data_IF_616473319472
#
_entry.id   IF_616473319472
#
_cell.length_a   1.000
_cell.length_b   1.000
_cell.length_c   1.000
_cell.angle_alpha   90.00
_cell.angle_beta   90.00
_cell.angle_gamma   90.00
#
_symmetry.space_group_name_H-M   'P 1'
#
loop_
_entity.id
_entity.type
_entity.pdbx_description
1 polymer ?
#
# COMPACT_ATOMS: atom_id res chain seq x y z
N UNK A 1 14.64 27.54 15.42
CA UNK A 1 13.70 28.60 14.50
C UNK A 1 12.60 28.33 15.40
N UNK A 2 11.88 29.52 16.30
CA UNK A 2 10.70 29.05 16.44
C UNK A 2 9.30 29.42 15.11
N UNK A 3 8.87 28.51 14.62
CA UNK A 3 7.77 28.53 13.50
C UNK A 3 6.40 29.02 14.12
N UNK A 4 5.71 30.12 13.81
CA UNK A 4 4.74 30.33 14.13
C UNK A 4 3.87 29.40 14.49
N UNK A 5 2.52 29.32 14.56
CA UNK A 5 1.41 28.07 14.70
C UNK A 5 0.67 27.74 13.63
N UNK A 6 0.85 29.14 12.76
CA UNK A 6 0.19 29.46 11.16
C UNK A 6 0.92 28.65 10.38
N UNK A 7 2.52 28.71 10.44
CA UNK A 7 3.54 28.28 9.37
C UNK A 7 3.51 26.66 9.85
N UNK A 8 3.21 26.00 11.19
CA UNK A 8 3.27 24.67 11.68
C UNK A 8 1.98 24.00 10.86
N UNK A 9 0.46 24.73 11.00
CA UNK A 9 -0.34 24.11 10.50
C UNK A 9 -0.41 24.30 8.91
N UNK A 10 0.27 25.54 8.08
CA UNK A 10 0.33 25.49 6.83
C UNK A 10 1.00 24.10 6.65
N UNK A 11 2.36 23.78 7.06
CA UNK A 11 3.28 23.02 6.55
C UNK A 11 2.15 21.05 6.62
N UNK A 12 1.63 21.58 8.20
CA UNK A 12 0.93 19.88 8.32
C UNK A 12 -0.28 19.82 7.33
N UNK A 13 -0.87 20.84 6.56
CA UNK A 13 -1.91 21.19 5.97
C UNK A 13 -0.82 19.89 4.40
N UNK A 14 0.43 20.86 4.01
CA UNK A 14 0.97 20.15 2.91
C UNK A 14 1.72 18.60 3.28
N UNK A 15 1.73 18.09 4.18
CA UNK A 15 2.25 17.00 4.37
C UNK A 15 0.88 15.72 4.46
N UNK A 16 -0.14 16.14 4.97
CA UNK A 16 -1.52 15.56 5.23
C UNK A 16 -2.13 15.38 3.22
N UNK A 17 -1.84 16.40 2.76
CA UNK A 17 -1.87 16.28 0.96
C UNK A 17 -0.61 15.65 0.24
N UNK A 18 -0.04 15.60 0.53
CA UNK A 18 1.06 14.92 0.07
C UNK A 18 0.87 13.48 0.58
N UNK A 19 0.66 12.99 1.97
CA UNK A 19 0.37 11.77 2.33
C UNK A 19 -1.02 11.20 0.93
N UNK A 20 -2.20 11.77 0.93
CA UNK A 20 -2.81 11.69 -0.07
C UNK A 20 -2.94 11.61 -1.11
N UNK A 21 -1.73 12.30 -2.07
CA UNK A 21 -1.02 12.08 -3.06
C UNK A 21 -0.45 10.77 -3.30
N UNK A 22 0.54 10.30 -2.34
CA UNK A 22 1.29 8.75 -2.25
C UNK A 22 -0.11 7.77 -1.98
N UNK A 23 -0.68 7.81 -1.58
CA UNK A 23 -2.44 7.01 -1.24
C UNK A 23 -2.70 6.91 -2.67
N UNK A 24 -3.19 7.57 -3.83
CA UNK A 24 -3.84 8.01 -4.65
C UNK A 24 -2.88 7.23 -5.90
N UNK A 25 -1.31 7.69 -6.25
CA UNK A 25 -0.37 7.17 -6.29
C UNK A 25 0.06 5.95 -6.67
N UNK A 26 -0.36 5.11 -5.39
CA UNK A 26 0.02 3.47 -5.01
C UNK A 26 -1.29 3.13 -5.32
N UNK A 27 -2.58 3.71 -5.17
CA UNK A 27 -3.87 3.23 -6.29
C UNK A 27 -3.59 2.69 -7.59
N UNK A 28 -3.44 4.34 -8.43
CA UNK A 28 -2.98 4.45 -9.79
C UNK A 28 -2.07 3.25 -10.58
N UNK A 29 -0.95 2.62 -9.33
CA UNK A 29 0.10 1.80 -9.78
C UNK A 29 0.31 0.70 -9.48
N UNK A 30 -0.43 0.08 -8.98
CA UNK A 30 -1.22 -0.99 -7.94
C UNK A 30 -0.82 -1.85 -8.91
N UNK A 31 -0.91 -2.03 -10.04
CA UNK A 31 -0.75 -2.88 -11.16
C UNK A 31 0.96 -3.40 -12.07
N UNK A 32 1.24 -2.19 -11.95
CA UNK A 32 2.64 -2.30 -12.57
C UNK A 32 3.53 -1.66 -11.53
N UNK A 33 3.59 -1.37 -10.32
CA UNK A 33 4.83 -1.12 -9.33
C UNK A 33 5.59 -2.12 -9.11
N UNK A 34 7.15 -1.96 -9.07
CA UNK A 34 7.79 -2.95 -8.99
C UNK A 34 7.87 -3.38 -7.37
N UNK A 35 8.26 -4.26 -6.78
CA UNK A 35 8.54 -4.83 -5.62
C UNK A 35 10.02 -3.43 -4.90
N UNK A 36 10.69 -2.92 -5.45
CA UNK A 36 11.38 -2.07 -4.70
C UNK A 36 10.81 -0.70 -4.89
N UNK A 37 10.16 -0.33 -6.19
CA UNK A 37 9.48 1.10 -5.73
C UNK A 37 8.35 0.90 -4.74
N UNK A 38 7.53 -0.33 -4.76
CA UNK A 38 6.42 -0.01 -3.80
C UNK A 38 7.40 -0.26 -2.72
N UNK A 39 8.15 -1.05 -2.14
CA UNK A 39 8.92 -0.69 -0.89
C UNK A 39 9.18 0.86 -0.74
N UNK A 40 9.90 1.32 -1.36
CA UNK A 40 10.25 2.84 -1.47
C UNK A 40 9.01 3.80 -1.37
N UNK A 41 7.76 3.80 -1.83
CA UNK A 41 6.81 4.64 -1.61
C UNK A 41 6.21 4.13 -0.56
N UNK A 42 6.00 3.05 -0.05
CA UNK A 42 5.72 2.10 1.88
C UNK A 42 6.76 3.34 2.79
N UNK A 43 8.29 3.29 2.21
CA UNK A 43 8.91 3.65 3.15
C UNK A 43 8.55 5.62 3.41
N UNK A 44 8.44 6.07 2.23
CA UNK A 44 8.20 7.15 2.20
C UNK A 44 6.55 7.83 2.87
N UNK A 45 5.61 6.77 2.65
CA UNK A 45 4.33 7.16 3.50
C UNK A 45 4.50 6.79 5.11
N UNK A 46 5.53 5.88 5.30
CA UNK A 46 5.33 6.12 6.90
C UNK A 46 6.12 6.99 7.26
N UNK A 47 7.13 7.33 6.68
CA UNK A 47 8.16 8.45 7.11
C UNK A 47 6.90 10.24 7.39
N UNK A 48 5.91 10.14 6.13
CA UNK A 48 5.06 11.17 6.62
C UNK A 48 3.77 10.65 7.66
N UNK A 49 3.66 9.53 8.01
CA UNK A 49 3.00 9.14 8.95
C UNK A 49 3.59 9.58 10.24
N UNK A 50 4.55 9.08 10.40
CA UNK A 50 5.32 9.69 11.76
C UNK A 50 5.78 10.71 12.19
N UNK A 51 5.99 11.88 10.93
CA UNK A 51 6.22 13.16 10.95
C UNK A 51 4.71 13.69 11.41
N UNK A 52 3.50 13.65 10.85
CA UNK A 52 1.97 13.64 11.02
C UNK A 52 1.84 13.50 12.51
N UNK A 53 2.25 12.47 13.02
CA UNK A 53 1.90 11.69 14.41
C UNK A 53 2.56 12.38 14.87
N UNK A 54 4.04 13.49 15.04
CA UNK A 54 5.38 13.95 16.22
C UNK A 54 4.52 15.78 16.28
N UNK A 55 3.87 15.42 14.91
CA UNK A 55 2.94 17.41 14.66
C UNK A 55 2.12 17.46 15.27
N UNK A 56 0.83 16.20 15.83
CA UNK A 56 -0.05 16.33 16.29
C UNK A 56 0.18 16.28 17.85
N UNK A 57 1.16 15.27 17.91
CA UNK A 57 1.94 15.30 20.05
C UNK A 57 2.32 16.97 20.03
N UNK A 58 3.13 17.54 19.19
CA UNK A 58 3.56 18.96 19.47
C UNK A 58 2.44 19.82 19.70
N UNK A 59 1.03 19.87 18.79
CA UNK A 59 0.48 20.77 18.85
C UNK A 59 -0.80 20.59 20.28
N UNK A 60 -0.74 19.22 20.84
CA UNK A 60 -2.01 18.93 21.69
C UNK A 60 -1.30 20.07 23.06
N UNK A 61 0.08 20.26 22.96
CA UNK A 61 0.76 21.00 24.07
C UNK A 61 0.27 22.62 23.61
N UNK A 62 0.50 22.85 22.39
CA UNK A 62 0.78 24.32 22.43
C UNK A 62 -0.39 25.30 22.82
N UNK A 63 0.16 26.49 23.44
CA UNK A 63 -0.93 27.21 23.58
C UNK A 63 -1.31 28.29 23.18
N UNK A 64 -2.70 28.16 22.49
CA UNK A 64 -3.43 28.68 21.70
C UNK A 64 -4.75 29.65 22.18
N UNK A 65 -3.46 30.70 23.18
CA UNK A 65 -4.32 32.00 23.41
C UNK A 65 -5.11 32.71 22.74
N UNK A 66 -4.79 33.11 20.99
CA UNK A 66 -5.35 33.88 20.39
C UNK A 66 -6.66 33.31 19.20
N UNK A 67 -7.83 34.05 19.27
CA UNK A 67 -8.79 33.84 18.76
C UNK A 67 -8.55 33.47 17.09
N UNK A 68 -7.34 33.88 16.40
CA UNK A 68 -7.48 33.74 14.83
C UNK A 68 -6.52 32.31 15.47
N UNK A 69 -5.49 31.97 16.42
CA UNK A 69 -4.81 30.54 16.06
C UNK A 69 -6.15 29.82 16.47
N UNK A 70 -6.83 29.78 17.24
CA UNK A 70 -7.65 29.15 17.64
C UNK A 70 -8.28 28.83 16.23
N UNK A 71 -9.05 29.36 15.59
CA UNK A 71 -10.03 29.38 14.69
C UNK A 71 -9.02 28.42 13.58
N UNK A 72 -7.93 29.15 13.07
CA UNK A 72 -6.68 28.06 12.09
C UNK A 72 -6.84 26.63 12.87
N UNK A 73 -6.49 26.47 14.01
CA UNK A 73 -6.51 24.88 14.39
C UNK A 73 -7.56 24.19 13.99
N UNK A 74 -8.96 24.92 14.61
CA UNK A 74 -10.36 24.21 14.60
C UNK A 74 -10.70 23.78 12.86
N UNK A 75 -10.68 24.71 12.26
CA UNK A 75 -10.08 24.59 10.58
C UNK A 75 -8.89 23.48 10.15
N UNK A 76 -7.83 23.48 10.51
CA UNK A 76 -7.20 22.38 10.13
C UNK A 76 -7.36 21.04 10.92
N UNK A 77 -7.96 20.82 12.20
CA UNK A 77 -8.78 19.59 12.67
C UNK A 77 -9.55 18.86 11.38
N UNK A 78 -10.71 19.91 10.84
CA UNK A 78 -11.47 19.57 9.72
C UNK A 78 -10.78 19.07 8.73
N UNK A 79 -10.22 19.81 8.44
CA UNK A 79 -8.97 19.06 7.27
C UNK A 79 -8.62 17.96 7.44
N UNK A 80 -7.87 17.56 8.15
CA UNK A 80 -6.94 16.56 8.59
C UNK A 80 -8.01 15.41 8.61
N UNK A 81 -8.69 15.60 9.50
CA UNK A 81 -10.29 14.50 9.37
C UNK A 81 -10.41 14.02 8.43
N UNK A 82 -11.11 14.73 7.19
CA UNK A 82 -11.63 14.66 6.14
C UNK A 82 -10.51 14.28 4.68
N UNK A 83 -8.90 14.87 5.52
CA UNK A 83 -8.14 13.89 4.96
C UNK A 83 -7.67 12.55 4.91
N UNK A 84 -7.26 12.04 6.29
CA UNK A 84 -7.77 11.18 6.61
C UNK A 84 -8.44 10.06 5.90
N UNK A 85 -9.85 10.47 6.54
CA UNK A 85 -10.71 9.58 5.92
C UNK A 85 -10.29 9.37 4.09
N UNK A 86 -10.24 10.34 3.58
CA UNK A 86 -9.76 9.98 2.35
C UNK A 86 -8.38 8.97 1.95
N UNK A 87 -7.58 8.91 2.71
CA UNK A 87 -6.35 7.93 2.66
C UNK A 87 -6.72 6.64 3.26
N UNK A 88 -7.66 6.64 4.05
CA UNK A 88 -7.76 5.15 4.37
C UNK A 88 -8.92 4.56 3.62
N UNK A 89 -9.89 5.78 2.92
CA UNK A 89 -10.63 4.97 1.79
C UNK A 89 -9.71 4.64 0.55
N UNK A 90 -8.52 5.36 0.34
CA UNK A 90 -7.62 4.83 -0.73
C UNK A 90 -7.08 3.14 -0.19
N UNK A 91 -6.61 3.57 0.71
CA UNK A 91 -5.60 2.13 1.01
C UNK A 91 -6.50 0.75 1.31
N UNK A 92 -7.84 1.08 1.34
CA UNK A 92 -9.08 0.70 1.64
C UNK A 92 -9.33 -0.42 0.44
N UNK A 93 -9.29 0.55 -0.72
CA UNK A 93 -9.47 0.17 -2.11
C UNK A 93 -8.01 -0.74 -2.37
N UNK A 94 -6.84 -0.03 -2.08
CA UNK A 94 -5.51 -0.73 -2.47
C UNK A 94 -5.26 -1.94 -2.01
N UNK A 95 -5.66 -2.04 -0.67
CA UNK A 95 -5.77 -3.79 -0.11
C UNK A 95 -6.29 -4.65 -0.66
N UNK A 96 -7.48 -4.19 -0.60
CA UNK A 96 -8.78 -5.29 -1.80
C UNK A 96 -8.22 -5.55 -3.11
N UNK A 97 -7.89 -4.47 -3.85
CA UNK A 97 -7.16 -5.07 -5.42
C UNK A 97 -5.64 -5.83 -5.01
N UNK A 98 -4.90 -6.06 -4.28
CA UNK A 98 -3.96 -6.36 -3.98
C UNK A 98 -3.97 -8.03 -3.15
N UNK A 99 -5.21 -8.06 -2.32
CA UNK A 99 -5.41 -9.19 -2.06
C UNK A 99 -6.37 -10.28 -2.79
N UNK A 100 -7.03 -9.77 -4.21
CA UNK A 100 -7.72 -9.73 -5.53
C UNK A 100 -6.65 -10.73 -6.52
N UNK A 101 -5.38 -9.79 -6.16
CA UNK A 101 -4.42 -10.13 -7.07
C UNK A 101 -3.60 -11.26 -6.68
N UNK A 102 -3.39 -11.70 -5.36
CA UNK A 102 -2.79 -12.88 -4.55
C UNK A 102 -3.52 -13.26 -4.56
N UNK A 103 -4.98 -14.04 -4.32
CA UNK A 103 -5.85 -14.64 -4.63
C UNK A 103 -5.78 -15.52 -5.99
N UNK A 104 -5.84 -14.30 -7.27
CA UNK A 104 -5.76 -15.14 -9.01
C UNK A 104 -4.38 -15.83 -8.83
N UNK A 105 -3.32 -15.11 -8.61
CA UNK A 105 -2.40 -15.38 -9.08
C UNK A 105 -2.11 -16.47 -8.20
N UNK A 106 -2.28 -17.20 -6.86
CA UNK A 106 -2.71 -18.44 -6.46
C UNK A 106 -3.00 -20.01 -7.29
N UNK A 107 -4.72 -19.27 -7.36
CA UNK A 107 -5.38 -19.72 -8.46
C UNK A 107 -4.80 -20.66 -9.80
N UNK A 108 -4.08 -19.52 -10.41
CA UNK A 108 -3.10 -19.58 -11.47
C UNK A 108 -2.12 -20.84 -11.31
N UNK A 109 -1.32 -20.73 -9.81
CA UNK A 109 -0.05 -21.65 -9.67
C UNK A 109 -0.67 -22.89 -9.51
N UNK A 110 -1.93 -22.73 -8.69
CA UNK A 110 -2.71 -23.92 -8.54
C UNK A 110 -3.06 -24.88 -9.85
N UNK A 111 -3.57 -24.50 -10.99
CA UNK A 111 -3.72 -24.94 -12.17
C UNK A 111 -2.50 -25.23 -13.14
N UNK A 112 -1.49 -24.54 -12.72
CA UNK A 112 0.15 -24.96 -12.99
C UNK A 112 0.65 -26.03 -12.16
N UNK A 113 0.42 -26.65 -11.17
CA UNK A 113 0.15 -27.78 -10.78
C UNK A 113 -0.06 -28.97 -11.18
N UNK A 114 -1.36 -29.08 -11.77
CA UNK A 114 -2.07 -29.93 -12.24
C UNK A 114 -2.03 -29.96 -13.80
N UNK A 115 -1.20 -28.93 -13.88
CA UNK A 115 -0.44 -29.15 -15.61
C UNK A 115 0.74 -29.86 -15.55
N UNK A 116 1.53 -29.59 -14.39
CA UNK A 116 2.95 -30.81 -14.28
C UNK A 116 2.47 -31.79 -14.00
N UNK A 117 1.46 -31.93 -13.24
CA UNK A 117 0.79 -33.61 -12.69
C UNK A 117 0.31 -34.02 -14.09
N UNK A 118 0.12 -33.37 -15.14
CA UNK A 118 -0.60 -33.94 -16.66
C UNK A 118 0.75 -34.52 -17.42
N UNK A 119 1.97 -33.39 -17.12
CA UNK A 119 2.95 -33.67 -18.11
C UNK A 119 3.87 -34.79 -17.25
N UNK A 120 3.92 -34.82 -15.87
CA UNK A 120 4.35 -36.25 -15.64
C UNK A 120 3.83 -37.50 -15.52
N UNK A 121 2.86 -37.19 -15.77
CA UNK A 121 1.55 -38.73 -16.24
C UNK A 121 2.17 -39.60 -17.77
N UNK A 122 1.88 -37.78 -18.53
CA UNK A 122 2.83 -38.51 -20.24
C UNK A 122 3.91 -38.88 -20.13
N UNK A 123 4.95 -38.36 -19.09
CA UNK A 123 6.55 -38.69 -19.20
C UNK A 123 6.67 -40.34 -18.82
N UNK A 124 5.60 -40.93 -17.38
CA UNK A 124 5.57 -42.21 -16.99
C UNK A 124 5.13 -43.07 -17.86
N UNK A 125 4.15 -42.83 -18.42
CA UNK A 125 3.06 -43.36 -19.66
C UNK A 125 4.22 -43.84 -20.98
N UNK A 126 4.63 -43.25 -21.20
CA UNK A 126 6.04 -43.13 -22.32
C UNK A 126 6.97 -44.10 -21.72
N UNK A 127 7.65 -43.81 -20.52
CA UNK A 127 8.83 -44.76 -20.19
C UNK A 127 8.34 -46.39 -19.77
N UNK A 128 7.11 -46.42 -19.43
CA UNK A 128 6.32 -47.79 -19.23
C UNK A 128 6.04 -48.86 -20.59
N UNK A 129 5.95 -47.67 -21.83
CA UNK A 129 6.10 -48.66 -22.71
C UNK A 129 7.54 -48.87 -23.70
N UNK A 130 8.51 -48.03 -23.09
CA UNK A 130 9.84 -48.48 -23.58
C UNK A 130 10.56 -49.69 -22.93
N UNK A 131 10.17 -50.10 -21.81
CA UNK A 131 10.25 -51.24 -21.19
C UNK A 131 9.67 -52.97 -21.70
N UNK A 132 8.82 -52.24 -22.63
CA UNK A 132 7.71 -53.41 -22.91
C UNK A 132 8.32 -54.12 -24.35
N UNK A 133 9.17 -53.00 -25.15
CA UNK A 133 9.47 -53.35 -26.46
C UNK A 133 11.06 -54.11 -26.05
N UNK A 134 11.92 -54.01 -25.18
CA UNK A 134 12.87 -54.74 -25.32
C UNK A 134 12.92 -56.24 -24.63
N UNK A 135 11.98 -56.63 -24.42
CA UNK A 135 11.21 -57.95 -23.76
C UNK A 135 11.09 -59.00 -24.64
N UNK A 136 10.83 -58.20 -26.11
CA UNK A 136 10.62 -59.75 -27.12
C UNK A 136 11.77 -59.84 -28.35
N UNK A 137 12.87 -59.65 -27.58
CA UNK A 137 14.35 -60.12 -28.61
C UNK A 137 14.60 -61.20 -27.78
#
# INVERSE_FOLDING_TARGET
>A
MNHSLLEMIAEAEQKHLLLLQEANDLLKRLEYIGPEELADLLERRQTLVEWIQDFDAAIAGADCSGPVERAALDSFKIFQQETIGKVLEVDGLVTGLAQGKCSSIQASLSSMKKSKRIRNAFDNAGSVQQHSLDRKL
#
